data_IF_581035227017
#
_entry.id   IF_581035227017
#
_cell.length_a   1.000
_cell.length_b   1.000
_cell.length_c   1.000
_cell.angle_alpha   90.00
_cell.angle_beta   90.00
_cell.angle_gamma   90.00
#
_symmetry.space_group_name_H-M   'P 1'
#
loop_
_entity.id
_entity.type
_entity.pdbx_description
1 polymer ?
#
# COMPACT_ATOMS: atom_id res chain seq x y z
N UNK A 1 -0.25 32.14 -23.14
CA UNK A 1 0.85 33.61 -22.51
C UNK A 1 -0.11 34.06 -21.27
N UNK A 2 0.70 33.56 -19.72
CA UNK A 2 0.27 34.01 -18.88
C UNK A 2 0.86 35.41 -18.71
N UNK A 3 -0.22 36.58 -18.89
CA UNK A 3 -0.14 38.01 -19.03
C UNK A 3 0.25 37.93 -17.32
N UNK A 4 1.25 38.53 -17.17
CA UNK A 4 1.74 39.02 -15.74
C UNK A 4 0.95 40.11 -15.39
N UNK A 5 -0.16 40.13 -14.93
CA UNK A 5 -0.89 41.17 -14.22
C UNK A 5 -0.56 40.97 -12.90
N UNK A 6 -0.03 42.06 -12.23
CA UNK A 6 0.43 43.06 -11.46
C UNK A 6 0.26 41.91 -10.37
N UNK A 7 1.12 42.57 -8.96
CA UNK A 7 0.66 41.97 -7.41
C UNK A 7 -0.11 42.36 -6.75
N UNK A 8 -1.39 43.13 -7.67
CA UNK A 8 -2.23 43.55 -6.63
C UNK A 8 -3.60 42.31 -6.41
N UNK A 9 -3.82 41.45 -7.02
CA UNK A 9 -4.31 40.28 -6.47
C UNK A 9 -3.96 39.74 -5.28
N UNK A 10 -2.21 40.30 -4.86
CA UNK A 10 -1.70 39.61 -3.44
C UNK A 10 -1.84 40.91 -2.42
N UNK A 11 -2.12 41.71 -2.25
CA UNK A 11 -1.96 43.04 -2.03
C UNK A 11 -2.84 42.93 -0.60
N UNK A 12 -4.11 42.43 -0.48
CA UNK A 12 -4.43 41.82 0.90
C UNK A 12 -3.76 41.01 1.38
N UNK A 13 -2.10 40.32 0.83
CA UNK A 13 -1.47 39.11 1.33
C UNK A 13 -0.75 39.96 2.22
N UNK A 14 -0.02 40.64 1.51
CA UNK A 14 0.94 41.11 1.66
C UNK A 14 0.96 42.69 3.01
N UNK A 15 -0.23 42.83 2.91
CA UNK A 15 -0.94 44.05 4.23
C UNK A 15 -1.10 43.54 5.35
N UNK A 16 -0.97 42.07 5.66
CA UNK A 16 -0.55 40.75 6.63
C UNK A 16 0.52 41.46 7.48
N UNK A 17 0.57 41.10 8.58
CA UNK A 17 1.57 41.71 9.82
C UNK A 17 2.64 40.59 9.22
N UNK A 18 3.93 40.51 9.32
CA UNK A 18 4.84 39.39 9.16
C UNK A 18 5.04 39.12 8.25
N UNK A 19 4.42 39.54 6.37
CA UNK A 19 4.55 38.62 5.47
C UNK A 19 5.46 39.30 4.99
N UNK A 20 5.56 40.28 4.80
CA UNK A 20 6.84 40.65 3.94
C UNK A 20 8.22 39.98 4.40
N UNK A 21 8.43 40.34 5.90
CA UNK A 21 9.59 39.46 6.25
C UNK A 21 9.57 38.47 6.28
N UNK A 22 8.73 37.66 6.52
CA UNK A 22 8.79 35.75 6.16
C UNK A 22 9.22 36.11 4.60
N UNK A 23 8.70 36.17 3.65
CA UNK A 23 9.31 36.45 2.21
C UNK A 23 10.47 36.92 1.97
N UNK A 24 11.26 37.91 2.57
CA UNK A 24 12.40 38.23 2.12
C UNK A 24 13.42 37.26 2.81
N UNK A 25 13.30 36.87 4.12
CA UNK A 25 13.84 35.64 4.97
C UNK A 25 13.93 34.61 4.02
N UNK A 26 12.87 34.03 3.61
CA UNK A 26 12.47 32.72 2.58
C UNK A 26 13.81 33.00 1.54
N UNK A 27 13.31 34.21 0.88
CA UNK A 27 14.04 34.15 -0.64
C UNK A 27 15.40 34.66 -0.13
N UNK A 28 15.86 34.86 0.66
CA UNK A 28 17.24 35.45 1.12
C UNK A 28 18.20 34.32 1.62
N UNK A 29 17.31 33.33 2.39
CA UNK A 29 17.71 32.09 2.95
C UNK A 29 17.60 30.90 1.39
N UNK A 30 16.99 31.46 0.47
CA UNK A 30 16.92 30.16 -0.55
C UNK A 30 18.24 31.24 -1.31
N UNK A 31 18.51 32.38 -1.90
CA UNK A 31 19.62 33.06 -2.43
C UNK A 31 20.75 32.20 -1.90
N UNK A 32 21.01 32.69 -0.85
CA UNK A 32 22.58 32.37 0.50
C UNK A 32 22.57 30.70 0.17
N UNK A 33 22.09 29.66 0.25
CA UNK A 33 21.86 27.98 0.75
C UNK A 33 21.55 27.45 -0.17
N UNK A 34 21.50 27.90 -1.30
CA UNK A 34 20.83 27.31 -2.95
C UNK A 34 21.16 26.33 -3.31
N UNK A 35 22.50 25.75 -3.31
CA UNK A 35 23.34 24.94 -3.66
C UNK A 35 22.99 23.74 -2.68
N UNK A 36 22.78 24.03 -1.58
CA UNK A 36 23.16 23.05 -0.73
C UNK A 36 21.45 22.36 -0.80
N UNK A 37 20.38 23.07 -0.32
CA UNK A 37 18.75 22.72 -0.43
C UNK A 37 18.45 21.78 -1.75
N UNK A 38 19.15 22.66 -2.75
CA UNK A 38 19.23 21.42 -4.50
C UNK A 38 20.07 20.33 -4.08
N UNK A 39 20.72 19.91 -3.21
CA UNK A 39 20.99 18.73 -3.17
C UNK A 39 20.15 17.59 -2.33
N UNK A 40 19.99 18.48 -1.12
CA UNK A 40 19.01 18.04 0.10
C UNK A 40 17.94 17.50 -0.45
N UNK A 41 17.17 18.51 -0.98
CA UNK A 41 16.03 18.68 -1.13
C UNK A 41 15.25 17.13 -1.95
N UNK A 42 16.16 16.21 -2.77
CA UNK A 42 16.16 14.98 -2.85
C UNK A 42 15.12 13.79 -1.93
N UNK A 43 14.31 13.17 -2.44
CA UNK A 43 14.31 11.79 -1.43
C UNK A 43 15.56 11.08 -1.25
N UNK A 44 15.39 10.29 -0.04
CA UNK A 44 16.30 9.02 0.15
C UNK A 44 16.54 8.08 -0.78
N UNK A 45 15.36 7.55 -1.38
CA UNK A 45 14.88 6.79 -2.56
C UNK A 45 15.04 7.11 -3.82
N UNK A 46 15.41 7.92 -4.28
CA UNK A 46 15.33 8.32 -5.73
C UNK A 46 16.27 9.11 -6.15
N UNK A 47 17.28 8.77 -6.71
CA UNK A 47 18.64 9.75 -6.93
C UNK A 47 18.55 10.25 -8.76
N UNK A 48 17.75 9.57 -9.66
CA UNK A 48 17.39 10.12 -10.99
C UNK A 48 16.79 11.41 -11.12
N UNK A 49 15.60 11.75 -9.97
CA UNK A 49 14.94 12.84 -10.46
C UNK A 49 15.65 14.63 -9.88
N UNK A 50 16.16 14.70 -10.76
CA UNK A 50 16.63 15.66 -11.30
C UNK A 50 15.93 17.21 -11.15
N UNK A 51 15.06 17.39 -10.43
CA UNK A 51 14.03 18.17 -9.94
C UNK A 51 14.40 19.33 -9.34
N UNK A 52 13.85 20.25 -9.56
CA UNK A 52 14.24 22.01 -8.73
C UNK A 52 12.96 22.32 -8.20
N UNK A 53 13.28 23.22 -7.66
CA UNK A 53 12.57 24.15 -7.12
C UNK A 53 11.50 25.44 -7.91
N UNK A 54 12.15 25.36 -8.62
CA UNK A 54 12.27 26.51 -9.92
C UNK A 54 11.47 26.20 -11.34
N UNK A 55 11.36 24.40 -11.32
CA UNK A 55 10.76 23.98 -12.77
C UNK A 55 9.69 24.70 -13.00
N UNK A 56 9.22 24.56 -14.34
CA UNK A 56 8.18 25.45 -14.79
C UNK A 56 7.31 24.67 -14.69
N UNK A 57 7.26 23.19 -14.69
CA UNK A 57 5.91 22.01 -14.45
C UNK A 57 6.01 21.18 -13.06
N UNK A 58 5.41 21.67 -12.00
CA UNK A 58 5.63 21.17 -10.91
C UNK A 58 4.65 20.27 -10.20
N UNK A 59 4.39 19.34 -9.72
CA UNK A 59 3.58 18.24 -9.34
C UNK A 59 3.03 18.42 -7.86
N UNK A 60 1.72 17.77 -7.25
CA UNK A 60 1.53 18.16 -6.09
C UNK A 60 2.22 17.53 -4.98
N UNK A 61 2.90 16.99 -4.85
CA UNK A 61 4.16 16.46 -4.15
C UNK A 61 5.02 17.23 -3.82
N UNK A 62 6.07 18.10 -5.57
CA UNK A 62 6.29 19.02 -5.16
C UNK A 62 6.08 20.79 -4.36
N UNK A 63 5.51 20.62 -4.95
CA UNK A 63 4.12 22.13 -4.37
C UNK A 63 4.16 21.80 -2.50
N UNK A 64 4.17 20.68 -2.22
CA UNK A 64 4.29 20.20 -0.47
C UNK A 64 5.30 20.74 -0.20
N UNK A 65 6.40 19.97 -0.98
CA UNK A 65 7.95 20.52 -0.50
C UNK A 65 8.63 21.48 -0.59
N UNK A 66 7.89 22.41 -1.20
CA UNK A 66 8.29 23.95 -1.86
C UNK A 66 7.94 24.73 -1.00
N UNK A 67 6.36 24.10 0.05
CA UNK A 67 6.17 24.74 1.26
C UNK A 67 7.04 24.57 1.97
N UNK A 68 7.23 23.31 2.48
CA UNK A 68 8.23 22.88 3.77
C UNK A 68 9.61 23.21 3.16
N UNK A 69 10.11 23.43 2.13
CA UNK A 69 11.39 24.40 2.37
C UNK A 69 11.34 25.80 2.71
N UNK A 70 10.55 26.71 2.73
CA UNK A 70 10.28 27.87 2.94
C UNK A 70 9.97 27.96 4.57
N UNK A 71 8.52 27.20 4.68
CA UNK A 71 8.83 27.40 6.75
C UNK A 71 9.65 26.95 7.18
N UNK A 72 10.77 26.38 6.72
CA UNK A 72 12.04 26.11 7.42
C UNK A 72 12.84 27.09 7.73
N UNK A 73 12.75 27.97 6.35
CA UNK A 73 14.22 28.97 6.16
C UNK A 73 13.44 30.20 6.89
N UNK A 74 11.54 30.57 6.50
CA UNK A 74 11.10 31.60 7.67
C UNK A 74 11.24 31.48 8.96
N UNK A 75 11.50 30.07 9.70
CA UNK A 75 11.17 29.77 10.81
C UNK A 75 12.77 29.65 11.41
N UNK A 76 13.95 29.32 10.72
CA UNK A 76 15.44 28.51 11.13
C UNK A 76 16.20 29.33 10.74
N UNK A 77 17.53 29.32 10.71
CA UNK A 77 18.80 29.83 10.51
C UNK A 77 19.21 28.41 9.79
N UNK A 78 19.74 28.73 8.18
CA UNK A 78 20.10 27.54 7.98
C UNK A 78 21.22 26.84 8.12
N UNK A 79 20.86 25.52 8.75
CA UNK A 79 21.64 24.21 9.40
C UNK A 79 21.25 23.13 8.55
N UNK A 80 22.40 22.52 7.43
CA UNK A 80 21.99 21.60 6.37
C UNK A 80 21.43 20.17 7.02
N UNK A 81 21.80 19.90 8.25
CA UNK A 81 21.60 18.84 8.92
C UNK A 81 20.59 18.68 9.33
N UNK A 82 19.77 19.76 9.80
CA UNK A 82 18.93 19.80 10.71
C UNK A 82 17.66 20.00 9.46
N UNK A 83 17.96 20.60 8.20
CA UNK A 83 17.25 20.79 7.02
C UNK A 83 16.87 19.32 6.58
N UNK A 84 18.11 18.90 6.63
CA UNK A 84 17.95 17.21 5.90
C UNK A 84 16.93 16.45 6.71
N UNK A 85 16.92 16.64 7.88
CA UNK A 85 16.22 15.95 8.78
C UNK A 85 15.02 16.00 8.58
N UNK A 86 14.52 17.34 8.51
CA UNK A 86 13.32 18.07 8.08
C UNK A 86 12.76 17.34 7.06
N UNK A 87 13.38 17.71 5.71
CA UNK A 87 13.18 17.10 4.54
C UNK A 87 12.92 15.47 4.56
N UNK A 88 13.47 14.83 5.03
CA UNK A 88 13.10 13.43 5.00
C UNK A 88 12.01 12.77 5.62
N UNK A 89 11.68 13.50 7.16
CA UNK A 89 10.36 13.49 7.17
C UNK A 89 9.05 13.96 6.57
N UNK A 90 9.28 15.17 5.95
CA UNK A 90 8.32 15.85 4.54
C UNK A 90 8.11 14.87 3.70
N UNK A 91 9.33 14.16 3.21
CA UNK A 91 9.35 13.33 1.89
C UNK A 91 8.23 12.01 2.48
N UNK A 92 8.25 11.57 3.88
CA UNK A 92 7.85 10.28 3.95
C UNK A 92 6.52 10.02 4.01
N UNK A 93 6.27 11.38 4.73
CA UNK A 93 4.70 11.89 4.85
C UNK A 93 3.77 12.31 3.23
N UNK A 94 4.81 13.24 2.42
CA UNK A 94 3.99 13.23 1.05
C UNK A 94 3.77 12.41 0.22
N UNK A 95 4.75 11.37 0.07
CA UNK A 95 4.72 10.37 -0.85
C UNK A 95 3.47 9.26 -0.72
N UNK A 96 2.73 9.37 0.21
CA UNK A 96 1.76 9.01 0.05
C UNK A 96 0.85 8.66 -1.45
N UNK A 97 0.32 7.54 -1.82
CA UNK A 97 -0.09 7.56 -2.92
C UNK A 97 -1.87 7.77 -3.35
N UNK A 98 -2.39 8.61 -1.66
CA UNK A 98 -3.87 9.18 -2.07
C UNK A 98 -3.82 10.74 -2.07
N UNK A 99 -2.61 11.46 -2.17
CA UNK A 99 -2.35 12.64 -2.37
C UNK A 99 -2.37 12.98 -3.86
N UNK A 100 -3.79 12.61 -4.34
CA UNK A 100 -4.24 12.86 -5.77
C UNK A 100 -4.77 14.31 -6.47
N UNK A 101 -5.85 14.56 -5.10
CA UNK A 101 -7.03 15.69 -5.00
C UNK A 101 -6.16 16.85 -4.07
N UNK A 102 -6.77 18.06 -4.72
CA UNK A 102 -6.41 19.05 -3.70
C UNK A 102 -7.02 19.37 -2.93
N UNK A 103 -8.25 18.61 -2.25
CA UNK A 103 -8.59 18.81 -0.64
C UNK A 103 -7.85 18.06 0.10
N UNK A 104 -7.37 17.18 -0.76
CA UNK A 104 -6.16 15.87 -0.11
C UNK A 104 -4.90 16.53 0.63
N UNK A 105 -4.42 17.31 -0.90
CA UNK A 105 -3.05 18.23 -0.57
C UNK A 105 -3.03 19.12 0.23
N UNK A 106 -4.03 19.95 -0.02
CA UNK A 106 -4.36 21.17 1.39
C UNK A 106 -4.71 20.83 2.61
N UNK A 107 -4.95 19.77 3.11
CA UNK A 107 -4.86 18.82 4.41
C UNK A 107 -3.50 18.28 4.96
N UNK A 108 -2.86 17.48 3.77
CA UNK A 108 -1.56 18.05 4.25
C UNK A 108 -0.22 18.86 4.20
N UNK A 109 -0.67 20.01 3.33
CA UNK A 109 -0.22 21.19 3.43
C UNK A 109 -0.06 21.77 5.14
N UNK A 110 -1.62 21.66 5.92
CA UNK A 110 -1.48 21.99 7.13
C UNK A 110 -0.84 21.22 8.05
N UNK A 111 -0.76 19.80 7.72
CA UNK A 111 0.05 18.94 8.86
C UNK A 111 1.84 19.28 8.69
N UNK A 112 2.00 19.77 7.68
CA UNK A 112 3.44 20.18 6.88
C UNK A 112 3.71 21.66 7.94
N UNK A 113 2.88 22.12 7.86
CA UNK A 113 2.46 23.81 8.73
C UNK A 113 2.71 23.61 10.26
N UNK A 114 1.83 22.89 10.89
CA UNK A 114 1.95 22.45 12.01
C UNK A 114 3.16 21.56 12.79
N UNK A 115 3.87 20.96 11.47
CA UNK A 115 5.23 20.28 12.03
C UNK A 115 6.12 21.23 11.75
N UNK A 116 6.40 22.62 10.82
CA UNK A 116 7.54 23.11 10.65
C UNK A 116 8.15 23.92 12.18
N UNK A 117 6.84 24.36 13.03
CA UNK A 117 7.58 24.66 14.03
C UNK A 117 8.51 24.34 14.54
N UNK A 118 8.62 22.81 14.97
CA UNK A 118 9.39 21.69 14.99
C UNK A 118 10.66 21.41 14.40
N UNK A 119 10.51 22.68 12.95
CA UNK A 119 11.81 21.77 11.62
C UNK A 119 13.17 22.14 12.23
N UNK A 120 13.89 22.95 12.91
CA UNK A 120 15.06 22.82 13.85
C UNK A 120 15.58 21.98 14.35
N UNK A 121 14.74 21.25 14.89
CA UNK A 121 15.07 20.01 15.27
C UNK A 121 13.95 18.67 15.32
N UNK A 122 13.99 18.50 14.35
CA UNK A 122 12.36 17.52 13.85
C UNK A 122 12.09 16.21 14.80
N UNK A 123 13.26 15.45 15.02
CA UNK A 123 13.23 14.29 15.94
C UNK A 123 12.85 14.65 17.47
N UNK A 124 13.46 15.59 18.13
CA UNK A 124 12.97 15.82 18.96
C UNK A 124 11.63 16.75 19.15
N UNK A 125 11.31 16.97 18.02
CA UNK A 125 9.67 17.81 18.07
C UNK A 125 9.00 16.62 18.20
N UNK A 126 9.06 15.42 17.04
CA UNK A 126 8.36 14.72 16.84
C UNK A 126 7.93 13.42 18.17
N UNK A 127 8.71 13.97 19.27
CA UNK A 127 8.30 13.16 20.64
C UNK A 127 8.06 14.03 21.89
N UNK A 128 7.85 15.30 21.21
CA UNK A 128 7.52 16.46 22.26
C UNK A 128 5.87 16.04 22.57
N UNK A 129 5.18 16.61 23.27
CA UNK A 129 4.14 16.82 23.82
C UNK A 129 3.03 17.51 23.00
N UNK A 130 3.45 18.73 22.60
CA UNK A 130 2.69 19.25 21.39
C UNK A 130 2.59 18.96 20.13
N UNK A 131 3.42 17.90 19.76
CA UNK A 131 3.67 16.94 18.32
C UNK A 131 2.67 16.06 18.85
N UNK A 132 3.14 15.51 19.96
CA UNK A 132 2.06 14.05 20.01
C UNK A 132 0.36 14.49 20.11
N UNK A 133 -0.22 15.70 20.50
CA UNK A 133 -1.44 16.56 20.63
C UNK A 133 -1.66 16.37 19.27
N UNK A 134 -0.63 16.79 18.40
CA UNK A 134 -1.03 17.03 16.40
C UNK A 134 -1.28 15.87 16.12
N UNK A 135 -0.30 14.47 16.05
CA UNK A 135 -0.95 13.24 15.61
C UNK A 135 -1.78 12.77 16.06
N UNK A 136 -2.53 13.05 17.83
CA UNK A 136 -3.58 12.30 18.64
C UNK A 136 -4.67 12.92 17.47
N UNK A 137 -4.84 14.04 17.66
CA UNK A 137 -5.80 14.97 16.85
C UNK A 137 -5.99 14.78 15.34
N UNK A 138 -4.86 14.10 14.50
CA UNK A 138 -5.05 14.05 12.96
C UNK A 138 -6.28 13.00 13.26
N UNK A 139 -6.93 12.52 12.38
CA UNK A 139 -8.03 12.18 11.66
C UNK A 139 -7.88 11.15 10.05
N UNK A 140 -6.89 11.64 9.59
CA UNK A 140 -6.79 11.29 8.03
C UNK A 140 -6.12 10.01 7.82
N UNK A 141 -5.96 10.32 6.79
CA UNK A 141 -4.43 8.42 6.78
C UNK A 141 -3.29 9.00 6.76
N UNK A 142 -2.74 10.11 6.95
CA UNK A 142 -1.63 10.70 7.56
C UNK A 142 -1.64 10.40 8.90
N UNK A 143 -2.32 10.04 10.01
CA UNK A 143 -1.86 9.81 11.06
C UNK A 143 -1.05 8.28 11.35
N UNK A 144 -0.73 7.45 10.79
CA UNK A 144 -0.40 6.31 10.52
C UNK A 144 0.79 6.18 10.06
N UNK A 145 1.49 7.17 9.08
CA UNK A 145 2.57 7.49 8.83
C UNK A 145 2.78 9.02 10.17
N UNK A 146 2.53 9.60 10.67
CA UNK A 146 3.26 10.35 11.61
C UNK A 146 3.51 9.63 12.80
N UNK A 147 2.57 8.43 13.17
CA UNK A 147 2.80 7.83 14.42
C UNK A 147 4.42 6.56 13.60
N UNK A 148 4.30 6.07 12.92
CA UNK A 148 5.79 5.67 12.07
C UNK A 148 7.20 6.77 12.29
N UNK A 149 6.93 8.23 11.44
CA UNK A 149 7.67 8.96 12.03
C UNK A 149 8.65 9.49 13.43
N UNK A 150 7.35 9.37 14.13
CA UNK A 150 7.51 9.62 15.83
C UNK A 150 8.16 8.19 16.49
N UNK A 151 7.96 7.40 16.07
CA UNK A 151 8.94 6.26 16.35
C UNK A 151 9.89 5.74 16.39
N UNK A 152 10.11 6.37 14.93
CA UNK A 152 11.75 6.28 14.07
C UNK A 152 12.22 6.97 14.92
N UNK A 153 12.09 8.56 15.22
CA UNK A 153 12.57 9.41 15.57
C UNK A 153 13.05 8.75 17.08
N UNK A 154 12.18 8.38 18.12
CA UNK A 154 12.59 8.09 19.63
C UNK A 154 13.45 7.09 19.27
N UNK A 155 13.48 5.64 18.10
CA UNK A 155 14.58 4.92 17.98
C UNK A 155 16.07 5.80 17.69
N UNK A 156 15.66 6.80 16.74
CA UNK A 156 17.01 7.60 16.49
C UNK A 156 17.87 8.49 17.85
N UNK A 157 16.70 8.60 18.52
CA UNK A 157 17.39 9.66 19.90
C UNK A 157 18.04 8.17 20.81
N UNK A 158 17.11 7.14 20.68
CA UNK A 158 17.65 6.50 21.96
C UNK A 158 19.25 6.00 21.71
N UNK A 159 19.45 5.13 20.45
CA UNK A 159 20.80 4.59 20.15
C UNK A 159 21.63 4.92 18.88
N UNK A 160 22.71 4.80 19.27
CA UNK A 160 23.38 5.63 17.92
C UNK A 160 23.52 4.23 17.07
N UNK A 161 23.23 4.91 15.33
CA UNK A 161 23.17 3.64 14.48
C UNK A 161 21.59 3.47 13.93
N UNK A 162 20.69 3.52 14.54
CA UNK A 162 19.57 3.54 14.09
C UNK A 162 18.67 4.64 13.21
N UNK A 163 19.66 5.69 13.22
CA UNK A 163 19.74 6.41 11.79
C UNK A 163 20.01 5.76 10.63
N UNK A 164 21.33 5.41 10.87
CA UNK A 164 21.49 4.85 9.55
C UNK A 164 20.79 3.14 8.68
N UNK A 165 19.95 2.90 9.90
CA UNK A 165 19.47 1.63 9.39
C UNK A 165 18.14 1.71 9.04
N UNK A 166 17.62 2.86 10.07
CA UNK A 166 16.21 3.26 9.03
C UNK A 166 16.71 4.12 7.78
N UNK A 167 17.51 4.94 7.57
CA UNK A 167 17.60 5.40 6.17
C UNK A 167 18.04 4.14 5.38
N UNK A 168 18.33 3.57 5.28
CA UNK A 168 18.39 2.38 4.85
C UNK A 168 17.34 1.52 4.24
N UNK A 169 16.17 0.93 5.12
CA UNK A 169 15.19 0.86 4.86
C UNK A 169 14.41 1.78 4.09
N UNK A 170 14.55 2.57 4.55
CA UNK A 170 13.93 3.86 3.82
C UNK A 170 13.92 3.73 2.38
N UNK A 171 15.11 3.57 1.91
CA UNK A 171 15.71 3.31 0.52
C UNK A 171 15.09 1.94 -0.28
N UNK A 172 14.03 1.50 0.28
CA UNK A 172 13.40 0.50 -0.34
C UNK A 172 12.86 0.73 -1.63
N UNK A 173 13.18 0.70 -2.44
CA UNK A 173 12.03 0.99 -3.71
C UNK A 173 10.56 1.01 -3.77
N UNK A 174 9.77 -0.15 -2.75
CA UNK A 174 8.60 -0.25 -2.36
C UNK A 174 8.06 0.24 -1.17
N UNK A 175 9.26 0.92 -0.18
CA UNK A 175 8.09 1.41 1.19
C UNK A 175 8.61 2.41 1.08
N UNK A 176 9.73 3.14 0.32
CA UNK A 176 9.57 4.93 0.05
C UNK A 176 8.94 5.33 1.33
N UNK A 177 10.13 5.66 2.47
CA UNK A 177 9.76 5.62 3.85
C UNK A 177 8.87 4.67 4.73
N UNK A 178 8.10 3.95 4.16
CA UNK A 178 7.20 3.64 5.27
C UNK A 178 7.68 2.43 5.69
N UNK A 179 8.12 1.59 6.41
CA UNK A 179 8.97 0.67 6.80
C UNK A 179 8.51 -0.12 8.50
N UNK A 180 7.41 0.58 9.08
CA UNK A 180 6.61 0.72 10.59
C UNK A 180 6.40 -1.12 10.59
N UNK A 181 5.95 -1.44 9.49
CA UNK A 181 5.82 -3.39 9.63
C UNK A 181 7.08 -4.28 10.15
N UNK A 182 8.35 -3.24 9.78
CA UNK A 182 9.73 -4.00 10.44
C UNK A 182 9.83 -3.46 11.67
N UNK A 183 8.97 -2.41 12.02
CA UNK A 183 9.61 -1.97 13.54
C UNK A 183 8.41 -1.92 14.49
N UNK A 184 7.56 -3.32 14.25
CA UNK A 184 6.82 -3.46 15.31
C UNK A 184 7.37 -4.13 16.22
N UNK A 185 6.28 -4.38 17.69
CA UNK A 185 7.41 -5.28 18.77
C UNK A 185 8.20 -4.27 19.10
N UNK A 186 8.71 -2.86 18.61
CA UNK A 186 10.12 -2.31 19.19
C UNK A 186 11.44 -3.81 19.25
N UNK A 187 11.48 -3.76 17.71
CA UNK A 187 12.67 -4.54 18.00
C UNK A 187 14.05 -3.81 18.12
N UNK A 188 15.30 -4.59 18.57
CA UNK A 188 16.43 -4.51 18.24
C UNK A 188 17.05 -4.02 17.24
N UNK A 189 18.44 -2.85 17.22
CA UNK A 189 18.64 -2.42 15.75
C UNK A 189 19.19 -3.89 15.02
N UNK A 190 19.80 -4.67 16.03
CA UNK A 190 19.60 -6.72 15.33
C UNK A 190 18.61 -6.89 14.50
N UNK A 191 17.94 -6.75 15.20
CA UNK A 191 16.22 -7.75 14.53
C UNK A 191 15.56 -7.19 13.52
N UNK A 192 15.68 -5.41 13.30
CA UNK A 192 15.47 -4.93 12.75
C UNK A 192 16.23 -5.13 11.16
N UNK A 193 17.48 -5.47 11.70
CA UNK A 193 18.42 -5.49 10.50
C UNK A 193 18.46 -6.81 9.64
N UNK A 194 18.02 -7.80 10.45
CA UNK A 194 17.48 -9.26 10.05
C UNK A 194 16.14 -8.85 9.21
N UNK A 195 14.85 -8.46 9.47
CA UNK A 195 14.48 -8.72 9.30
C UNK A 195 13.99 -7.49 7.97
N UNK A 196 15.01 -6.51 7.53
CA UNK A 196 15.21 -5.29 6.69
C UNK A 196 15.97 -6.49 5.70
N UNK A 197 16.59 -7.55 5.71
CA UNK A 197 17.51 -8.40 5.35
C UNK A 197 16.22 -9.23 4.46
N UNK A 198 15.29 -9.61 5.01
CA UNK A 198 14.77 -10.96 4.51
C UNK A 198 13.52 -9.87 3.74
N UNK A 199 13.05 -8.75 4.08
CA UNK A 199 12.24 -7.93 3.23
C UNK A 199 12.76 -7.60 2.11
N UNK A 200 14.06 -7.48 1.53
CA UNK A 200 14.31 -6.74 0.40
C UNK A 200 14.27 -8.24 -0.31
N UNK A 201 14.33 -9.14 0.00
CA UNK A 201 14.50 -10.90 -0.36
C UNK A 201 12.61 -11.13 -1.11
N UNK A 202 11.79 -10.44 -0.23
CA UNK A 202 10.41 -10.70 -0.27
C UNK A 202 9.75 -9.41 -1.20
N UNK A 203 10.70 -8.64 -1.39
CA UNK A 203 9.90 -7.73 -2.11
C UNK A 203 11.12 -6.96 -3.57
N UNK A 204 10.75 -6.03 -4.63
CA UNK A 204 11.56 -5.33 -4.79
C UNK A 204 10.59 -4.22 -5.54
N UNK A 205 10.98 -3.55 -6.42
CA UNK A 205 10.39 -2.20 -7.46
C UNK A 205 9.09 -2.23 -8.23
N UNK A 206 8.42 -3.58 -7.94
CA UNK A 206 7.44 -4.61 -8.93
C UNK A 206 6.73 -4.74 -7.68
N UNK A 207 7.04 -4.57 -6.29
CA UNK A 207 6.18 -5.21 -5.42
C UNK A 207 6.57 -6.71 -5.05
N UNK A 208 6.21 -7.87 -4.84
CA UNK A 208 6.46 -9.30 -4.53
C UNK A 208 7.98 -9.02 -5.67
N UNK A 209 9.23 -10.10 -5.31
CA UNK A 209 10.33 -10.22 -5.94
C UNK A 209 9.97 -11.58 -6.65
N UNK A 210 10.40 -11.29 -7.99
CA UNK A 210 10.53 -12.06 -9.03
C UNK A 210 10.07 -13.76 -8.95
N UNK A 211 10.99 -14.44 -7.72
CA UNK A 211 10.75 -15.51 -7.50
C UNK A 211 9.32 -15.85 -6.79
N UNK A 212 8.67 -15.01 -5.77
CA UNK A 212 7.50 -14.87 -5.02
C UNK A 212 6.37 -14.52 -6.00
N UNK A 213 6.83 -13.87 -7.02
CA UNK A 213 5.31 -13.15 -7.98
C UNK A 213 5.01 -14.73 -8.93
N UNK A 214 6.09 -15.48 -9.18
CA UNK A 214 5.71 -16.83 -9.98
C UNK A 214 4.69 -17.49 -9.56
N UNK A 215 3.59 -17.72 -10.05
CA UNK A 215 2.40 -17.93 -9.32
C UNK A 215 2.22 -17.82 -7.88
N UNK A 216 2.22 -16.50 -7.74
CA UNK A 216 1.76 -15.56 -6.69
C UNK A 216 2.16 -15.77 -5.46
N UNK A 217 2.81 -16.17 -5.24
CA UNK A 217 2.99 -17.41 -3.64
C UNK A 217 3.19 -16.21 -2.86
N UNK A 218 3.75 -15.08 -2.90
CA UNK A 218 3.63 -14.43 -1.60
C UNK A 218 2.60 -13.63 -1.12
N UNK A 219 1.75 -13.29 -2.05
CA UNK A 219 0.27 -13.05 -1.62
C UNK A 219 -0.72 -14.18 -1.37
N UNK A 220 -0.46 -15.33 -1.88
CA UNK A 220 -1.36 -16.42 -1.36
C UNK A 220 -0.70 -16.87 -0.28
N UNK A 221 0.29 -16.99 0.45
CA UNK A 221 0.84 -17.16 1.84
C UNK A 221 0.28 -16.21 2.59
N UNK A 222 0.02 -15.08 2.32
CA UNK A 222 0.00 -13.94 3.15
C UNK A 222 -1.26 -14.37 3.55
N UNK A 223 -2.60 -14.30 2.04
CA UNK A 223 -3.91 -14.62 2.47
C UNK A 223 -3.92 -16.09 3.58
N UNK A 224 -3.38 -17.13 3.49
CA UNK A 224 -3.73 -17.97 4.41
C UNK A 224 -3.23 -18.10 5.69
N UNK A 225 -2.61 -16.72 6.26
CA UNK A 225 -2.40 -16.34 7.69
C UNK A 225 -3.56 -15.48 7.49
N UNK A 226 -4.50 -15.57 7.35
CA UNK A 226 -5.48 -14.61 7.81
C UNK A 226 -6.60 -15.78 8.72
N UNK A 227 -6.92 -15.21 9.50
CA UNK A 227 -7.68 -16.06 10.88
C UNK A 227 -9.09 -15.43 10.74
N UNK A 228 -9.48 -13.92 9.83
CA UNK A 228 -10.55 -12.64 10.28
C UNK A 228 -11.13 -13.10 8.87
N UNK A 229 -12.69 -13.61 8.81
CA UNK A 229 -12.86 -13.26 7.50
C UNK A 229 -13.47 -12.02 7.05
N UNK A 230 -13.69 -11.24 7.49
CA UNK A 230 -14.06 -9.86 8.14
C UNK A 230 -12.69 -9.08 7.28
N UNK A 231 -11.59 -9.43 7.37
CA UNK A 231 -10.70 -8.44 7.38
C UNK A 231 -10.35 -9.24 5.51
N UNK A 232 -9.71 -10.71 5.95
CA UNK A 232 -9.81 -10.97 4.28
C UNK A 232 -10.61 -10.53 3.15
N UNK A 233 -11.91 -10.18 3.33
CA UNK A 233 -13.29 -10.22 2.54
C UNK A 233 -12.89 -8.84 1.79
N UNK A 234 -12.32 -7.57 3.32
CA UNK A 234 -11.98 -6.21 2.36
C UNK A 234 -10.75 -6.01 1.72
N UNK A 235 -9.75 -7.23 1.79
CA UNK A 235 -8.56 -7.32 1.23
C UNK A 235 -8.86 -6.92 -0.70
N UNK A 236 -7.52 -6.36 -0.84
CA UNK A 236 -7.43 -5.92 -2.09
C UNK A 236 -6.08 -7.37 -2.35
N UNK A 237 -6.98 -9.08 -2.91
CA UNK A 237 -5.71 -9.74 -3.32
C UNK A 237 -4.74 -9.50 -4.51
N UNK A 238 -4.51 -8.26 -5.07
CA UNK A 238 -3.37 -7.60 -6.09
C UNK A 238 -1.80 -8.29 -5.29
N UNK A 239 -1.53 -9.07 -6.88
CA UNK A 239 0.07 -8.81 -6.61
C UNK A 239 0.79 -8.23 -7.31
N UNK A 240 0.91 -6.54 -6.86
CA UNK A 240 1.08 -5.69 -7.73
C UNK A 240 2.26 -4.44 -6.56
N UNK A 241 2.98 -3.82 -7.14
CA UNK A 241 3.57 -2.55 -6.38
C UNK A 241 2.34 -1.41 -5.81
N UNK A 242 1.62 -1.52 -6.69
CA UNK A 242 0.52 -0.57 -6.05
C UNK A 242 -0.07 -1.24 -4.84
N UNK A 243 -0.81 -2.22 -4.72
CA UNK A 243 -1.35 -2.55 -3.70
C UNK A 243 -0.81 -3.16 -2.46
N UNK A 244 0.91 -3.40 -3.08
CA UNK A 244 1.69 -4.33 -1.91
C UNK A 244 1.88 -2.57 -0.87
N UNK A 245 2.54 -1.45 -1.46
CA UNK A 245 2.37 -0.26 -1.32
C UNK A 245 1.68 0.53 -0.18
N UNK A 246 0.31 -0.54 -0.17
CA UNK A 246 -0.74 0.76 -0.06
C UNK A 246 -1.16 -0.86 1.45
N UNK A 247 -0.75 -2.08 1.02
CA UNK A 247 -0.89 -2.51 2.07
C UNK A 247 -0.07 -2.98 3.27
N UNK A 248 1.02 -2.49 2.96
CA UNK A 248 2.40 -2.55 4.06
C UNK A 248 1.95 -1.20 4.70
N UNK A 249 1.81 0.11 4.11
CA UNK A 249 0.62 1.39 4.41
C UNK A 249 -0.19 1.13 5.90
N UNK A 250 -1.28 0.28 5.16
CA UNK A 250 -2.27 0.90 5.85
C UNK A 250 -3.02 -0.43 6.69
N UNK A 251 -2.86 -1.53 6.32
CA UNK A 251 -3.04 -3.01 6.65
C UNK A 251 -2.52 -3.59 7.67
N UNK A 252 -3.30 -3.51 9.65
CA UNK A 252 -1.89 -3.84 10.35
C UNK A 252 -1.98 -5.42 10.17
N UNK A 253 -2.95 -5.68 9.58
CA UNK A 253 -3.23 -7.51 10.18
C UNK A 253 -2.18 -8.00 8.82
N UNK A 254 -1.78 -7.35 7.54
CA UNK A 254 -1.05 -7.57 6.98
C UNK A 254 0.47 -7.04 7.27
N UNK A 255 0.94 -5.93 7.51
CA UNK A 255 2.05 -5.77 8.53
C UNK A 255 2.75 -6.38 9.20
N UNK A 256 1.76 -7.43 10.30
CA UNK A 256 1.62 -8.39 11.27
C UNK A 256 2.71 -9.53 10.26
N UNK A 257 1.97 -9.86 9.73
CA UNK A 257 1.96 -11.48 8.82
C UNK A 257 3.11 -11.06 8.05
N UNK A 258 3.21 -9.90 7.47
CA UNK A 258 4.67 -10.07 6.76
C UNK A 258 5.66 -9.25 7.43
N UNK A 259 5.82 -8.86 8.98
CA UNK A 259 6.93 -8.86 9.94
C UNK A 259 6.68 -10.29 10.19
N UNK A 260 6.14 -10.94 10.86
CA UNK A 260 5.91 -12.37 10.98
C UNK A 260 7.28 -13.32 9.94
N UNK A 261 6.94 -12.89 8.64
CA UNK A 261 7.54 -13.79 7.66
C UNK A 261 9.45 -12.83 7.53
N UNK A 262 9.08 -12.17 8.19
CA UNK A 262 10.30 -11.16 7.88
C UNK A 262 11.21 -11.95 8.96
N UNK A 263 11.00 -12.44 10.23
CA UNK A 263 11.52 -12.92 11.46
C UNK A 263 11.97 -14.51 11.13
N UNK A 264 12.15 -14.92 10.03
CA UNK A 264 13.14 -16.15 9.72
C UNK A 264 14.47 -15.45 9.61
N UNK A 265 15.04 -16.54 10.16
CA UNK A 265 16.83 -16.56 10.11
C UNK A 265 17.28 -16.35 8.70
N UNK A 266 16.45 -17.33 8.03
CA UNK A 266 17.39 -17.66 6.58
C UNK A 266 16.43 -17.90 5.38
N UNK A 267 16.97 -17.75 3.72
CA UNK A 267 16.14 -17.53 2.74
C UNK A 267 16.06 -18.45 2.38
N UNK A 268 16.23 -19.92 2.44
CA UNK A 268 15.58 -21.28 2.37
C UNK A 268 14.96 -21.25 3.08
N UNK A 269 14.43 -21.40 4.17
CA UNK A 269 13.33 -21.50 5.52
C UNK A 269 12.13 -20.40 4.96
N UNK A 270 12.30 -19.40 4.29
CA UNK A 270 11.31 -18.19 4.08
C UNK A 270 10.61 -19.30 2.90
N UNK A 271 11.06 -19.81 2.00
CA UNK A 271 10.62 -20.46 0.70
C UNK A 271 10.28 -21.70 1.16
N UNK A 272 10.62 -22.52 1.93
CA UNK A 272 10.00 -23.48 2.26
C UNK A 272 8.73 -23.39 3.26
N UNK A 273 8.77 -21.94 4.28
CA UNK A 273 7.49 -21.84 5.26
C UNK A 273 6.50 -21.46 4.12
N UNK A 274 6.82 -20.89 2.88
CA UNK A 274 5.85 -19.99 2.11
C UNK A 274 4.96 -21.26 1.50
N UNK A 275 5.74 -22.00 0.85
CA UNK A 275 4.99 -23.73 -0.06
C UNK A 275 4.46 -23.89 1.60
N UNK A 276 4.59 -24.50 2.35
CA UNK A 276 4.50 -24.91 3.56
C UNK A 276 2.78 -23.82 4.02
N UNK A 277 2.59 -22.41 4.16
CA UNK A 277 1.69 -22.43 4.58
C UNK A 277 0.63 -21.97 3.39
N UNK A 278 0.73 -22.33 2.03
CA UNK A 278 -0.26 -22.23 0.85
C UNK A 278 -0.53 -23.79 1.03
N UNK A 279 -0.18 -25.02 1.74
CA UNK A 279 -0.69 -26.24 1.55
C UNK A 279 -1.27 -26.83 2.89
N UNK A 280 -1.44 -25.45 3.99
CA UNK A 280 -2.05 -25.54 5.10
C UNK A 280 -3.28 -26.27 4.58
N UNK A 281 -4.43 -26.17 5.84
CA UNK A 281 -5.76 -26.22 6.12
C UNK A 281 -6.55 -24.77 6.43
N UNK A 282 -7.39 -24.13 6.11
CA UNK A 282 -7.70 -23.07 6.77
C UNK A 282 -7.94 -22.63 7.99
N UNK A 283 -7.04 -21.81 8.48
CA UNK A 283 -7.19 -21.13 9.92
C UNK A 283 -8.63 -20.34 10.09
N UNK A 284 -9.11 -19.67 9.07
CA UNK A 284 -10.02 -18.49 9.26
C UNK A 284 -11.67 -19.74 10.31
N UNK A 285 -11.38 -17.81 10.84
CA UNK A 285 -13.03 -17.80 11.74
C UNK A 285 -13.22 -16.78 11.33
N UNK A 286 -14.89 -17.26 11.56
CA UNK A 286 -15.63 -16.06 10.98
C UNK A 286 -16.64 -15.87 12.11
N UNK A 287 -17.31 -14.39 12.15
CA UNK A 287 -18.38 -14.44 13.38
C UNK A 287 -19.86 -14.85 12.87
N UNK A 288 -19.80 -15.61 12.20
CA UNK A 288 -21.08 -16.35 11.86
C UNK A 288 -21.66 -17.63 12.65
N UNK A 289 -22.65 -17.45 13.08
CA UNK A 289 -23.07 -18.65 14.21
C UNK A 289 -23.97 -19.68 13.68
N UNK A 290 -23.40 -19.52 11.98
CA UNK A 290 -23.99 -20.36 11.15
C UNK A 290 -22.74 -21.48 10.93
N UNK A 291 -23.32 -22.98 10.65
CA UNK A 291 -21.89 -24.23 10.12
C UNK A 291 -21.82 -23.77 8.94
N UNK A 292 -22.97 -24.09 8.78
CA UNK A 292 -22.88 -23.97 7.33
C UNK A 292 -21.86 -22.52 5.92
N UNK A 293 -22.20 -21.54 6.81
CA UNK A 293 -21.38 -20.41 6.55
C UNK A 293 -20.35 -20.35 6.91
N UNK A 294 -20.02 -21.05 7.76
CA UNK A 294 -18.30 -21.03 8.13
C UNK A 294 -17.56 -22.27 7.37
N UNK A 295 -18.36 -22.66 7.02
CA UNK A 295 -17.68 -23.82 5.58
C UNK A 295 -17.30 -23.51 4.49
N UNK A 296 -18.42 -22.79 3.91
CA UNK A 296 -18.34 -21.95 2.99
C UNK A 296 -17.35 -21.11 2.83
N UNK A 297 -17.05 -20.02 4.33
CA UNK A 297 -15.96 -19.74 4.40
C UNK A 297 -14.77 -20.23 4.22
N UNK A 298 -14.64 -21.20 5.15
CA UNK A 298 -13.23 -22.03 4.99
C UNK A 298 -12.81 -22.52 3.72
N UNK A 299 -13.97 -22.82 2.80
CA UNK A 299 -13.72 -23.88 1.66
C UNK A 299 -12.98 -22.53 0.67
N UNK A 300 -13.71 -21.39 0.69
CA UNK A 300 -13.46 -19.79 0.15
C UNK A 300 -11.44 -19.60 -0.15
N UNK A 301 -11.41 -19.18 1.75
CA UNK A 301 -9.72 -19.16 2.00
C UNK A 301 -8.98 -20.34 1.51
N UNK A 302 -9.61 -20.92 1.84
CA UNK A 302 -8.61 -22.32 1.17
C UNK A 302 -8.09 -22.31 -0.13
N UNK A 303 -9.32 -22.11 -1.58
CA UNK A 303 -9.13 -21.95 -2.69
C UNK A 303 -8.81 -21.09 -2.87
N UNK A 304 -8.63 -19.78 -2.16
CA UNK A 304 -7.96 -18.14 -2.77
C UNK A 304 -6.48 -19.11 -2.52
N UNK A 305 -5.91 -19.19 -1.27
CA UNK A 305 -4.50 -19.90 -1.73
C UNK A 305 -4.06 -20.66 -2.10
N UNK A 306 -4.74 -22.15 -1.98
CA UNK A 306 -4.36 -23.30 -2.86
C UNK A 306 -4.04 -23.44 -4.50
N UNK A 307 -5.06 -22.57 -4.94
CA UNK A 307 -5.38 -22.41 -6.21
C UNK A 307 -4.93 -21.77 -7.23
N UNK A 308 -3.50 -22.45 -7.38
CA UNK A 308 -2.60 -21.28 -8.23
C UNK A 308 -3.05 -20.68 -9.62
N UNK A 309 -3.82 -21.44 -10.48
CA UNK A 309 -4.36 -21.09 -11.71
C UNK A 309 -5.19 -20.34 -11.42
N UNK A 310 -6.21 -20.22 -10.59
CA UNK A 310 -7.08 -19.01 -10.27
C UNK A 310 -6.42 -17.82 -9.91
N UNK A 311 -5.42 -18.04 -8.67
CA UNK A 311 -4.45 -16.29 -8.52
C UNK A 311 -3.63 -16.03 -10.12
N UNK A 312 -3.40 -16.86 -10.97
CA UNK A 312 -2.96 -16.54 -11.81
C UNK A 312 -3.86 -15.82 -12.61
N UNK A 313 -4.93 -15.86 -13.15
CA UNK A 313 -5.85 -15.36 -13.84
C UNK A 313 -6.79 -14.56 -13.14
N UNK A 314 -6.99 -14.51 -11.62
CA UNK A 314 -6.91 -12.97 -10.57
C UNK A 314 -6.49 -12.13 -10.84
N UNK A 315 -4.81 -11.89 -11.03
CA UNK A 315 -3.90 -10.67 -11.55
C UNK A 315 -3.89 -10.97 -13.03
N UNK A 316 -4.10 -11.77 -13.95
CA UNK A 316 -4.00 -10.68 -15.22
C UNK A 316 -5.32 -10.17 -15.56
N UNK A 317 -6.66 -10.78 -15.05
CA UNK A 317 -8.08 -10.28 -15.29
C UNK A 317 -7.87 -8.77 -15.01
N UNK A 318 -7.29 -8.38 -13.35
CA UNK A 318 -7.38 -7.35 -12.34
C UNK A 318 -8.78 -7.89 -11.26
N UNK A 319 -9.22 -8.76 -11.02
CA UNK A 319 -10.52 -9.31 -10.44
C UNK A 319 -9.66 -9.85 -9.22
N UNK A 320 -9.51 -8.87 -8.41
CA UNK A 320 -8.60 -8.97 -7.16
C UNK A 320 -9.72 -8.59 -6.08
N UNK A 321 -10.75 -8.90 -5.94
CA UNK A 321 -11.31 -8.27 -5.02
C UNK A 321 -12.41 -9.08 -4.58
N UNK A 322 -13.04 -9.73 -3.35
CA UNK A 322 -14.11 -10.38 -3.12
C UNK A 322 -15.61 -9.22 -2.94
N UNK A 323 -16.72 -9.65 -3.58
CA UNK A 323 -17.81 -9.27 -3.10
C UNK A 323 -18.84 -10.34 -3.03
N UNK A 324 -20.12 -9.38 -2.52
CA UNK A 324 -21.68 -10.47 -2.19
C UNK A 324 -22.15 -9.60 -3.66
N UNK A 325 -22.79 -10.98 -4.17
CA UNK A 325 -23.95 -10.44 -5.11
C UNK A 325 -24.87 -11.73 -4.82
N UNK A 326 -25.83 -11.26 -4.93
CA UNK A 326 -27.08 -12.28 -4.90
C UNK A 326 -26.82 -13.75 -3.99
N UNK A 327 -26.70 -12.88 -2.72
CA UNK A 327 -26.70 -13.80 -1.61
C UNK A 327 -25.47 -14.48 -2.06
N UNK A 328 -24.45 -14.75 -3.11
CA UNK A 328 -23.04 -15.69 -3.46
C UNK A 328 -21.80 -14.44 -2.97
N UNK A 329 -20.44 -15.31 -2.92
CA UNK A 329 -19.45 -14.69 -2.89
C UNK A 329 -18.28 -14.89 -4.20
N UNK A 330 -18.45 -13.80 -5.06
CA UNK A 330 -17.46 -13.94 -5.94
C UNK A 330 -16.03 -13.47 -6.25
N UNK A 331 -14.94 -13.60 -6.12
CA UNK A 331 -13.98 -13.04 -7.33
C UNK A 331 -14.60 -11.83 -8.07
N UNK A 332 -14.23 -10.54 -8.09
CA UNK A 332 -14.94 -9.60 -9.13
C UNK A 332 -13.71 -8.44 -9.61
N UNK A 333 -13.81 -8.32 -10.85
CA UNK A 333 -13.15 -7.23 -11.57
C UNK A 333 -14.09 -5.69 -11.41
N UNK A 334 -14.12 -4.73 -10.75
CA UNK A 334 -14.88 -3.54 -10.61
C UNK A 334 -15.49 -3.33 -12.39
N UNK A 335 -17.04 -3.26 -12.40
CA UNK A 335 -17.13 -2.94 -13.90
C UNK A 335 -16.95 -3.74 -15.28
N UNK A 336 -16.70 -4.86 -14.87
CA UNK A 336 -16.78 -6.49 -15.48
C UNK A 336 -17.71 -7.11 -15.15
N UNK A 337 -18.53 -7.51 -16.27
CA UNK A 337 -19.48 -8.53 -15.49
C UNK A 337 -18.94 -10.06 -16.26
N UNK A 338 -18.16 -10.35 -17.09
CA UNK A 338 -17.43 -11.21 -17.59
C UNK A 338 -16.14 -11.26 -16.54
N UNK A 339 -15.67 -10.75 -16.02
CA UNK A 339 -14.52 -11.13 -15.18
C UNK A 339 -14.91 -11.44 -13.48
N UNK A 340 -16.07 -12.31 -13.43
CA UNK A 340 -16.64 -12.50 -12.20
C UNK A 340 -16.46 -14.03 -11.89
N UNK A 341 -16.12 -14.44 -10.68
CA UNK A 341 -15.84 -16.22 -10.53
C UNK A 341 -16.49 -16.63 -9.03
N UNK A 342 -17.40 -16.80 -8.83
CA UNK A 342 -18.09 -17.98 -8.11
C UNK A 342 -17.61 -19.09 -7.17
N UNK A 343 -17.14 -18.55 -6.14
CA UNK A 343 -16.31 -19.56 -5.55
C UNK A 343 -16.99 -19.70 -4.59
N UNK A 344 -17.77 -19.83 -3.66
CA UNK A 344 -18.65 -19.76 -2.28
C UNK A 344 -19.84 -21.45 -2.36
N UNK A 345 -19.38 -22.38 -3.68
CA UNK A 345 -20.23 -23.41 -3.86
C UNK A 345 -18.90 -24.85 -4.31
N UNK A 346 -19.24 -25.53 -4.70
CA UNK A 346 -18.81 -26.70 -5.22
C UNK A 346 -18.92 -26.47 -6.74
N UNK A 347 -19.98 -25.57 -7.54
CA UNK A 347 -20.31 -25.44 -8.66
C UNK A 347 -18.87 -25.78 -9.55
N UNK A 348 -17.69 -24.88 -9.51
CA UNK A 348 -16.52 -25.07 -10.26
C UNK A 348 -16.38 -26.75 -10.51
N UNK A 349 -16.27 -27.22 -9.57
CA UNK A 349 -15.51 -28.41 -9.56
C UNK A 349 -16.65 -29.56 -10.31
N UNK A 350 -18.06 -29.45 -10.12
CA UNK A 350 -19.14 -30.00 -10.50
C UNK A 350 -19.48 -29.85 -12.13
N UNK A 351 -18.91 -28.70 -12.93
CA UNK A 351 -18.98 -28.36 -14.13
C UNK A 351 -17.60 -29.06 -14.99
N UNK A 352 -16.86 -28.48 -13.86
CA UNK A 352 -15.54 -29.41 -14.39
C UNK A 352 -15.45 -30.45 -14.70
N UNK A 353 -16.34 -31.71 -13.74
CA UNK A 353 -16.63 -32.84 -13.98
C UNK A 353 -17.70 -33.17 -14.78
N UNK A 354 -18.30 -32.74 -15.44
CA UNK A 354 -19.69 -32.88 -16.44
C UNK A 354 -18.72 -32.46 -17.78
N UNK A 355 -17.76 -31.36 -17.91
CA UNK A 355 -17.43 -31.10 -19.05
C UNK A 355 -16.32 -32.42 -19.75
N UNK A 356 -15.43 -32.92 -18.02
CA UNK A 356 -14.51 -34.29 -18.87
C UNK A 356 -15.66 -35.43 -18.76
N UNK A 357 -16.70 -35.84 -18.23
CA UNK A 357 -17.32 -36.61 -18.30
C UNK A 357 -18.48 -36.73 -19.69
N UNK A 358 -19.15 -35.82 -20.06
CA UNK A 358 -19.95 -35.65 -20.83
C UNK A 358 -19.49 -35.20 -22.30
N UNK A 359 -18.17 -34.57 -22.59
CA UNK A 359 -17.21 -33.72 -23.37
C UNK A 359 -18.46 -32.37 -24.04
N UNK A 360 -18.56 -31.94 -22.52
CA UNK A 360 -19.85 -30.35 -22.93
C UNK A 360 -18.56 -29.12 -23.31
N UNK A 361 -19.16 -28.22 -23.74
CA UNK A 361 -18.26 -26.82 -24.01
C UNK A 361 -18.87 -25.95 -23.48
N UNK A 362 -18.09 -24.91 -23.40
CA UNK A 362 -18.83 -23.35 -22.43
C UNK A 362 -17.54 -22.58 -22.63
N UNK A 363 -17.83 -21.56 -23.06
CA UNK A 363 -17.23 -20.32 -23.45
C UNK A 363 -16.94 -19.38 -22.56
N UNK A 364 -17.61 -19.74 -21.15
CA UNK A 364 -17.27 -18.83 -19.61
C UNK A 364 -16.35 -19.73 -19.15
N UNK A 365 -14.88 -20.56 -19.84
CA UNK A 365 -13.77 -20.71 -18.73
C UNK A 365 -12.84 -19.72 -18.72
N UNK A 366 -12.44 -19.33 -17.40
CA UNK A 366 -11.63 -18.75 -16.97
C UNK A 366 -10.02 -20.16 -16.62
N UNK A 367 -10.09 -20.77 -16.48
CA UNK A 367 -8.69 -21.73 -16.14
C UNK A 367 -9.68 -23.11 -16.12
N UNK A 368 -8.73 -24.09 -16.30
CA UNK A 368 -8.70 -25.41 -16.41
C UNK A 368 -10.05 -25.39 -14.97
N UNK A 369 -10.60 -25.48 -13.79
CA UNK A 369 -11.32 -25.68 -13.04
C UNK A 369 -12.44 -24.37 -12.64
N UNK A 370 -12.10 -23.04 -13.29
CA UNK A 370 -12.81 -21.73 -12.79
C UNK A 370 -13.86 -21.57 -14.16
N UNK A 371 -14.96 -20.90 -14.08
CA UNK A 371 -16.18 -20.50 -15.06
C UNK A 371 -16.37 -18.75 -14.66
N UNK A 372 -16.93 -18.53 -15.24
CA UNK A 372 -17.00 -16.68 -14.78
C UNK A 372 -18.86 -16.48 -15.10
N UNK A 373 -19.40 -15.54 -15.07
CA UNK A 373 -20.86 -15.49 -14.95
C UNK A 373 -21.69 -16.15 -13.85
N UNK A 374 -23.13 -15.33 -13.45
CA UNK A 374 -23.67 -15.72 -12.54
C UNK A 374 -24.28 -17.00 -12.79
N UNK A 375 -24.93 -17.27 -13.99
CA UNK A 375 -24.91 -18.73 -14.32
C UNK A 375 -23.84 -18.90 -15.22
N UNK A 376 -23.67 -20.50 -15.44
CA UNK A 376 -22.52 -20.75 -16.78
C UNK A 376 -23.65 -21.89 -17.36
N UNK A 377 -23.43 -21.74 -19.02
CA UNK A 377 -24.31 -22.92 -19.59
C UNK A 377 -23.59 -23.54 -20.11
N UNK A 378 -23.39 -24.96 -20.37
CA UNK A 378 -22.72 -26.05 -20.91
C UNK A 378 -23.37 -26.66 -22.06
N UNK A 379 -22.75 -26.65 -23.25
CA UNK A 379 -23.75 -27.05 -24.49
C UNK A 379 -22.68 -28.08 -25.06
N UNK A 380 -23.17 -28.99 -25.67
CA UNK A 380 -22.44 -30.04 -26.77
C UNK A 380 -24.05 -30.03 -27.82
N UNK A 381 -23.17 -30.20 -28.97
CA UNK A 381 -24.11 -29.89 -30.30
C UNK A 381 -24.18 -31.40 -30.96
N UNK A 382 -25.56 -31.97 -31.27
CA UNK A 382 -25.36 -33.37 -32.12
C UNK A 382 -25.48 -32.96 -33.82
N UNK A 383 -26.10 -33.85 -34.89
CA UNK A 383 -26.61 -32.98 -35.33
C UNK A 383 -27.71 -32.80 -35.77
N UNK A 384 -28.98 -33.15 -35.13
CA UNK A 384 -30.44 -33.43 -35.32
C UNK A 384 -30.43 -32.43 -33.50
N UNK A 385 -29.90 -32.43 -32.51
CA UNK A 385 -30.42 -31.66 -31.01
C UNK A 385 -29.07 -31.21 -30.86
N UNK A 386 -29.58 -30.10 -29.48
CA UNK A 386 -28.06 -29.48 -28.48
C UNK A 386 -28.85 -29.99 -27.32
N UNK A 387 -27.94 -30.58 -26.57
CA UNK A 387 -27.82 -30.73 -25.26
C UNK A 387 -27.08 -29.68 -24.36
N UNK A 388 -28.16 -28.74 -24.01
CA UNK A 388 -27.92 -27.46 -22.67
C UNK A 388 -28.28 -28.13 -21.46
N UNK A 389 -27.11 -27.34 -20.30
CA UNK A 389 -26.97 -27.49 -19.14
C UNK A 389 -27.05 -26.24 -18.28
N UNK A 390 -27.42 -25.92 -17.67
CA UNK A 390 -27.72 -24.20 -16.92
C UNK A 390 -27.19 -24.27 -15.43
N UNK A 391 -26.13 -23.69 -15.03
CA UNK A 391 -26.04 -23.79 -13.55
C UNK A 391 -26.81 -21.79 -13.31
N UNK A 392 -27.14 -22.33 -11.68
CA UNK A 392 -27.33 -21.07 -11.10
C UNK A 392 -28.51 -20.21 -12.08
N UNK A 393 -29.33 -20.92 -12.86
CA UNK A 393 -30.05 -19.82 -13.56
C UNK A 393 -31.23 -19.16 -12.67
N UNK A 394 -30.68 -17.76 -12.15
CA UNK A 394 -31.37 -16.83 -11.52
C UNK A 394 -32.70 -16.18 -12.23
N UNK A 395 -33.19 -16.32 -13.49
CA UNK A 395 -34.10 -15.92 -13.92
C UNK A 395 -35.21 -17.02 -13.46
N UNK A 396 -35.26 -17.82 -13.66
CA UNK A 396 -36.29 -19.17 -13.20
C UNK A 396 -36.19 -19.57 -11.67
N UNK A 397 -35.43 -18.96 -10.78
CA UNK A 397 -35.83 -19.39 -9.41
C UNK A 397 -36.57 -18.27 -8.43
#
# INVERSE_FOLDING_TARGET
MLKYDDFESYKTLFEKEGVIFSIEKALDGLTENYNEIKEIIRPVWTQSDIWSLFDEKIVQYQRLLFLAVTQYLELNQFDSIKFKNWIRIVWNIIIDPDIRSIPVMCSIMRIIHKLSIGSGDIYKFLNDEACQQIIHDEKSFAKSQLEEESLKAKLILSEIGWEAEIINGERHPLFLGNIGFLLLSNPSIEVYRSRLKIANQLFNSKGSNNDFLKKHKLIRALISNFDNWNELFKLDLGDNYNNWQLLLRRNSKVKEIICDFCDFDIEEQIRENIESFISLDSSICGTADNPEVLRRIEYIHKQLYSEENLHIWMQQKGATKLKWRNSRIYIDRPGSWYDRVMIDTYRNELISQLIEKFNLNTTQRCTDSYYWGMSVELSKTFEDFIISCIFDDYENL
#
